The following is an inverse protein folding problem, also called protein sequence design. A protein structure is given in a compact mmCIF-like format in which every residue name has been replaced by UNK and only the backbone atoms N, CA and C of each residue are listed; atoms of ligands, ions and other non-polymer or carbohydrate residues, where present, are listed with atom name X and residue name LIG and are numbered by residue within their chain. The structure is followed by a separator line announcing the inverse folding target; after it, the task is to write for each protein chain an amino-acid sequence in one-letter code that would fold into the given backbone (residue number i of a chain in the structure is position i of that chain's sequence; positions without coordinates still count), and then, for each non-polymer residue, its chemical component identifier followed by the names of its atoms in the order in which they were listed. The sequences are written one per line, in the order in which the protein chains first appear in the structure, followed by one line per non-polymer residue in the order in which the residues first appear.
data_IF_806034407761
#
_entry.id   IF_806034407761
#
_cell.length_a   1.000
_cell.length_b   1.000
_cell.length_c   1.000
_cell.angle_alpha   90.00
_cell.angle_beta   90.00
_cell.angle_gamma   90.00
#
_symmetry.space_group_name_H-M   'P 1'
#
loop_
_entity.id
_entity.type
_entity.pdbx_description
1 polymer ?
#
# COMPACT_ATOMS: atom_id res chain seq x y z
N UNK A 1 14.03 -7.00 -15.58
CA UNK A 1 14.29 -5.43 -16.07
C UNK A 1 14.39 -5.22 -15.00
N UNK A 2 15.51 -4.17 -14.81
CA UNK A 2 15.22 -3.16 -13.22
C UNK A 2 14.42 -2.12 -14.11
N UNK A 3 13.22 -1.85 -13.29
CA UNK A 3 11.99 -0.31 -13.87
C UNK A 3 11.26 -1.01 -14.43
N UNK A 4 10.88 -2.10 -14.32
CA UNK A 4 9.56 -2.78 -15.04
C UNK A 4 8.48 -2.74 -13.66
N UNK A 5 7.33 -2.11 -13.38
CA UNK A 5 6.60 -2.17 -12.96
C UNK A 5 5.82 -3.70 -13.00
N UNK A 6 4.65 -4.20 -11.46
CA UNK A 6 3.74 -4.98 -11.66
C UNK A 6 2.13 -4.52 -12.16
N UNK A 7 1.67 -5.62 -12.87
CA UNK A 7 0.41 -5.22 -12.54
C UNK A 7 -0.44 -6.52 -12.28
N UNK A 8 -1.17 -6.04 -11.37
CA UNK A 8 -2.49 -6.78 -10.41
C UNK A 8 -4.11 -7.06 -10.98
N UNK A 9 -4.44 -8.08 -11.64
CA UNK A 9 -5.49 -8.15 -11.77
C UNK A 9 -6.29 -8.61 -10.18
N UNK A 10 -7.46 -7.60 -10.24
CA UNK A 10 -8.26 -8.28 -8.86
C UNK A 10 -9.54 -8.53 -9.58
N UNK A 11 -10.46 -9.48 -9.64
CA UNK A 11 -11.56 -9.88 -10.41
C UNK A 11 -12.71 -9.26 -9.64
N UNK A 12 -12.19 -8.97 -8.42
CA UNK A 12 -13.60 -8.82 -7.09
C UNK A 12 -13.29 -7.14 -6.56
N UNK A 13 -14.07 -6.21 -5.90
CA UNK A 13 -13.43 -4.95 -4.87
C UNK A 13 -14.85 -4.89 -4.78
N UNK A 14 -15.21 -4.29 -3.61
CA UNK A 14 -16.11 -3.80 -2.56
C UNK A 14 -16.96 -2.68 -3.28
N UNK A 15 -16.60 -2.21 -4.41
CA UNK A 15 -17.39 -1.16 -5.15
C UNK A 15 -17.27 -1.23 -6.51
N UNK A 16 -16.97 -2.73 -7.11
CA UNK A 16 -17.59 -3.20 -8.24
C UNK A 16 -18.98 -4.27 -8.21
N UNK A 17 -19.51 -2.94 -8.61
CA UNK A 17 -21.35 -3.93 -8.34
C UNK A 17 -21.24 -4.43 -9.77
N UNK A 18 -20.85 -4.27 -10.79
CA UNK A 18 -21.30 -5.45 -11.68
C UNK A 18 -19.87 -6.58 -12.35
N UNK A 19 -19.30 -6.97 -11.53
CA UNK A 19 -18.24 -7.80 -11.14
C UNK A 19 -16.84 -7.81 -12.70
N UNK A 20 -16.80 -6.36 -12.95
CA UNK A 20 -15.76 -6.24 -14.25
C UNK A 20 -14.19 -6.29 -14.15
N UNK A 21 -14.08 -6.25 -12.15
CA UNK A 21 -12.64 -6.43 -11.80
C UNK A 21 -12.32 -5.11 -12.43
N UNK A 22 -10.91 -5.34 -11.77
CA UNK A 22 -9.69 -4.01 -11.58
C UNK A 22 -8.51 -4.42 -11.45
N UNK A 23 -7.34 -3.87 -12.69
CA UNK A 23 -6.20 -3.94 -12.70
C UNK A 23 -5.22 -2.90 -12.13
N UNK A 24 -4.77 -3.04 -11.44
CA UNK A 24 -3.47 -1.99 -10.36
C UNK A 24 -2.47 -1.99 -11.17
N UNK A 25 -1.66 -1.13 -11.34
CA UNK A 25 -0.42 -1.47 -11.19
C UNK A 25 0.51 -0.76 -10.66
N UNK A 26 1.35 -1.24 -10.21
CA UNK A 26 2.44 -0.90 -9.02
C UNK A 26 3.72 -0.53 -9.69
N UNK A 27 4.71 0.39 -9.58
CA UNK A 27 5.85 0.70 -10.05
C UNK A 27 6.68 -0.22 -9.22
N UNK A 28 8.39 -0.66 -10.11
CA UNK A 28 9.42 -0.80 -9.24
C UNK A 28 9.56 0.49 -8.75
N UNK A 29 9.87 0.42 -7.24
CA UNK A 29 10.96 1.87 -6.62
C UNK A 29 12.30 0.87 -6.31
N UNK A 30 13.30 2.59 -6.23
CA UNK A 30 14.55 2.28 -5.75
C UNK A 30 15.10 1.77 -4.35
N UNK A 31 13.94 2.16 -3.35
CA UNK A 31 13.92 1.85 -2.49
C UNK A 31 13.40 0.69 -1.59
N UNK A 32 12.54 0.20 -0.55
CA UNK A 32 11.79 -0.64 -0.29
C UNK A 32 10.64 -1.13 -1.25
N UNK A 33 11.09 -1.64 -2.28
CA UNK A 33 10.87 -2.03 -3.75
C UNK A 33 9.71 -2.77 -3.62
N UNK A 34 8.37 -3.08 -3.79
CA UNK A 34 7.01 -4.13 -3.83
C UNK A 34 7.40 -5.41 -4.96
N UNK A 35 7.62 -4.17 -5.98
CA UNK A 35 7.95 -5.42 -7.20
C UNK A 35 9.20 -6.36 -6.64
N UNK A 36 10.15 -6.25 -5.86
CA UNK A 36 11.35 -7.26 -5.41
C UNK A 36 10.99 -7.79 -4.49
N UNK A 37 10.15 -7.36 -3.55
CA UNK A 37 9.63 -7.48 -2.06
C UNK A 37 8.62 -8.83 -2.74
N UNK A 38 8.05 -9.08 -3.81
CA UNK A 38 7.08 -9.65 -4.50
C UNK A 38 7.85 -10.73 -5.41
N UNK A 39 8.72 -10.24 -5.80
CA UNK A 39 9.79 -11.49 -6.19
C UNK A 39 10.48 -12.95 -5.76
N UNK A 40 10.97 -11.41 -4.72
CA UNK A 40 11.24 -12.49 -3.43
C UNK A 40 10.51 -13.59 -2.99
N UNK A 41 10.04 -13.01 -2.55
CA UNK A 41 8.73 -13.73 -2.13
C UNK A 41 7.97 -15.60 -2.78
N UNK A 42 8.09 -15.14 -4.01
CA UNK A 42 7.75 -15.95 -5.38
C UNK A 42 8.90 -16.85 -5.13
N UNK A 43 9.90 -16.67 -5.13
CA UNK A 43 11.17 -17.48 -5.22
C UNK A 43 11.28 -18.30 -3.95
N UNK A 44 11.32 -17.59 -2.74
CA UNK A 44 11.59 -18.10 -1.62
C UNK A 44 10.02 -19.49 -1.69
N UNK A 45 9.07 -18.57 -1.84
CA UNK A 45 7.52 -19.98 -1.43
C UNK A 45 7.50 -20.82 -2.88
N UNK A 46 8.46 -20.67 -3.73
CA UNK A 46 8.15 -21.76 -4.62
C UNK A 46 6.94 -22.07 -5.36
N UNK A 47 6.05 -21.05 -5.00
CA UNK A 47 4.74 -20.95 -5.38
C UNK A 47 4.84 -20.42 -7.25
N UNK A 48 3.76 -21.63 -8.00
CA UNK A 48 3.70 -21.69 -9.39
C UNK A 48 2.67 -21.22 -9.43
N UNK A 49 1.06 -21.51 -8.58
CA UNK A 49 -0.46 -21.40 -8.87
C UNK A 49 -0.93 -21.09 -7.89
N UNK A 50 -2.31 -20.60 -7.54
CA UNK A 50 -2.70 -20.37 -6.21
C UNK A 50 -3.01 -19.29 -5.66
N UNK A 51 -3.28 -18.66 -4.61
CA UNK A 51 -2.93 -17.82 -3.71
C UNK A 51 -1.51 -17.25 -3.19
N UNK A 52 -1.31 -15.77 -3.87
CA UNK A 52 0.41 -15.80 -3.15
C UNK A 52 0.53 -15.75 -2.15
N UNK A 53 0.01 -14.98 -1.08
CA UNK A 53 -0.13 -14.84 0.34
C UNK A 53 -1.02 -16.06 0.76
N UNK A 54 -0.17 -16.92 1.62
CA UNK A 54 -0.81 -17.98 2.33
C UNK A 54 -0.29 -17.95 3.96
N UNK A 55 -1.21 -18.77 4.27
CA UNK A 55 -0.22 -19.21 6.19
C UNK A 55 0.62 -19.91 6.38
N UNK A 56 1.39 -19.48 7.07
CA UNK A 56 2.31 -19.88 7.39
C UNK A 56 2.69 -20.76 8.81
N UNK A 57 3.09 -21.77 9.08
CA UNK A 57 2.67 -22.14 10.17
C UNK A 57 4.23 -22.28 11.16
N UNK A 58 3.81 -22.84 12.83
CA UNK A 58 5.30 -22.62 13.28
C UNK A 58 6.32 -22.96 13.01
N UNK A 59 6.42 -24.51 12.54
CA UNK A 59 7.45 -24.81 11.29
C UNK A 59 7.88 -23.99 10.20
N UNK A 60 7.49 -23.25 9.54
CA UNK A 60 7.54 -22.55 8.45
C UNK A 60 7.10 -23.14 6.82
N UNK A 61 6.38 -24.06 7.14
CA UNK A 61 5.66 -24.59 6.16
C UNK A 61 4.52 -23.44 4.96
N UNK A 62 3.94 -23.96 4.27
CA UNK A 62 3.05 -22.83 3.61
C UNK A 62 1.58 -24.06 3.26
N UNK A 63 0.84 -23.21 3.92
CA UNK A 63 -0.72 -23.92 3.46
C UNK A 63 -0.80 -23.59 2.47
N UNK A 64 -2.09 -24.78 2.29
CA UNK A 64 -2.11 -24.86 0.85
C UNK A 64 -3.78 -22.90 0.52
N UNK A 65 -4.28 -23.24 1.40
CA UNK A 65 -5.19 -21.97 1.37
C UNK A 65 -4.46 -20.51 1.68
N UNK A 66 -5.37 -19.17 0.64
CA UNK A 66 -5.14 -17.93 0.80
C UNK A 66 -4.65 -17.49 2.06
N UNK A 67 -4.11 -16.39 2.81
CA UNK A 67 -4.01 -16.04 3.88
C UNK A 67 -5.18 -15.31 4.55
N UNK A 68 -5.63 -15.79 6.11
CA UNK A 68 -7.06 -15.03 6.07
C UNK A 68 -6.80 -13.52 6.86
N UNK A 69 -7.87 -12.59 6.16
CA UNK A 69 -7.95 -11.99 6.10
C UNK A 69 -7.79 -10.76 7.35
N UNK A 70 -8.28 -11.73 8.53
CA UNK A 70 -7.84 -11.29 9.97
C UNK A 70 -6.05 -11.09 10.34
N UNK A 71 -5.86 -12.13 9.69
CA UNK A 71 -3.71 -11.74 9.70
C UNK A 71 -3.24 -10.70 9.26
N UNK A 72 -3.74 -10.07 8.93
CA UNK A 72 -2.86 -8.73 8.10
C UNK A 72 -2.80 -8.16 9.16
N UNK A 73 -3.72 -7.42 10.23
CA UNK A 73 -3.56 -6.59 11.10
C UNK A 73 -2.14 -7.31 12.38
N UNK A 74 -2.00 -8.05 12.95
CA UNK A 74 -1.20 -9.02 13.30
C UNK A 74 -0.15 -8.86 12.80
N UNK A 75 -0.07 -8.88 11.28
CA UNK A 75 1.34 -9.25 11.28
C UNK A 75 1.51 -7.73 10.59
N UNK A 76 1.01 -6.84 11.00
CA UNK A 76 1.27 -5.36 10.34
C UNK A 76 1.87 -5.34 11.90
N UNK A 77 1.20 -5.38 12.80
CA UNK A 77 1.43 -5.07 13.63
C UNK A 77 3.08 -5.72 14.32
N UNK A 78 2.91 -7.09 14.31
CA UNK A 78 4.62 -7.90 14.52
C UNK A 78 6.08 -7.03 14.18
N UNK A 79 5.71 -6.44 12.63
CA UNK A 79 6.44 -5.81 11.66
C UNK A 79 6.92 -4.53 12.01
N UNK A 80 5.53 -3.36 12.85
CA UNK A 80 6.07 -2.47 13.36
C UNK A 80 6.62 -2.34 14.63
N UNK A 81 6.22 -3.70 15.31
CA UNK A 81 7.25 -3.83 16.93
C UNK A 81 8.76 -4.12 16.46
N UNK A 82 9.01 -5.13 15.32
CA UNK A 82 10.25 -5.38 15.19
C UNK A 82 11.03 -4.07 14.76
N UNK A 83 10.60 -2.90 14.03
CA UNK A 83 10.72 -1.74 14.08
C UNK A 83 10.77 -0.92 15.21
N UNK A 84 10.32 -1.26 16.08
CA UNK A 84 10.56 -0.09 17.58
C UNK A 84 9.33 1.12 17.53
N UNK A 85 8.27 0.69 16.90
CA UNK A 85 7.15 1.44 16.36
C UNK A 85 6.34 1.00 17.14
N UNK A 86 5.15 1.85 17.84
CA UNK A 86 3.97 1.61 18.67
C UNK A 86 3.40 1.35 18.03
N UNK A 87 2.78 -0.53 17.75
CA UNK A 87 2.25 -0.97 17.01
C UNK A 87 0.33 -0.73 17.29
N UNK A 88 -0.13 -0.87 18.22
CA UNK A 88 -1.51 -0.95 18.59
C UNK A 88 -2.28 -0.01 17.97
N UNK A 89 -1.72 1.58 17.98
CA UNK A 89 -2.50 1.93 16.84
C UNK A 89 -2.50 2.18 15.93
N UNK A 90 -1.61 0.51 15.19
CA UNK A 90 -1.91 0.71 13.26
C UNK A 90 -3.39 -0.24 12.96
N UNK A 91 -3.50 -0.17 11.90
CA UNK A 91 -4.25 -0.92 11.27
C UNK A 91 -3.99 -1.07 9.87
N UNK A 92 -4.57 -2.12 9.28
CA UNK A 92 -4.26 -2.07 7.57
C UNK A 92 -4.83 -0.71 6.69
N UNK A 93 -5.81 0.22 7.71
CA UNK A 93 -6.17 1.31 6.88
C UNK A 93 -5.34 2.60 7.30
N UNK A 94 -4.56 2.47 8.05
CA UNK A 94 -3.46 3.51 8.61
C UNK A 94 -2.21 3.59 7.06
N UNK A 95 -2.34 2.05 6.56
CA UNK A 95 -1.16 2.29 5.42
C UNK A 95 -1.81 2.95 3.88
N UNK A 96 -3.09 2.86 3.97
CA UNK A 96 -3.38 3.54 2.74
C UNK A 96 -3.78 4.95 3.34
N UNK A 97 -4.22 5.22 4.55
CA UNK A 97 -4.00 6.82 4.85
C UNK A 97 -2.84 7.53 4.78
N UNK A 98 -1.47 7.02 5.50
CA UNK A 98 -0.60 7.11 4.87
C UNK A 98 0.28 7.61 3.62
N UNK A 99 0.18 6.49 2.80
CA UNK A 99 0.42 6.36 1.56
C UNK A 99 -0.70 7.75 0.36
N UNK A 100 -1.62 8.00 0.66
CA UNK A 100 -2.43 9.10 0.28
C UNK A 100 -1.77 10.22 0.81
N UNK A 101 -1.89 10.36 2.26
CA UNK A 101 -1.44 12.05 2.73
C UNK A 101 0.18 12.03 2.05
N UNK A 102 1.11 11.42 1.86
CA UNK A 102 2.50 11.03 1.76
C UNK A 102 2.25 11.86 0.22
N UNK A 103 1.33 10.94 -0.67
CA UNK A 103 1.70 11.45 -2.36
C UNK A 103 0.77 13.03 -2.35
N UNK A 104 -0.45 13.08 -1.51
CA UNK A 104 -0.78 14.44 -1.86
C UNK A 104 0.24 15.29 -1.65
N UNK A 105 1.31 15.33 -0.37
CA UNK A 105 2.45 16.04 -0.20
C UNK A 105 4.04 16.28 -1.05
N UNK A 106 3.39 15.38 -1.87
CA UNK A 106 4.77 14.77 -2.69
C UNK A 106 4.16 15.44 -4.28
N UNK A 107 2.98 16.31 -4.11
CA UNK A 107 2.48 17.00 -5.43
C UNK A 107 2.04 15.96 -6.67
N UNK A 108 1.42 14.82 -6.42
CA UNK A 108 0.36 14.30 -7.39
C UNK A 108 -1.06 14.57 -6.91
N UNK A 109 -1.51 14.97 -8.27
CA UNK A 109 -2.81 15.20 -8.30
C UNK A 109 -3.54 14.47 -8.19
N UNK A 110 -5.02 15.01 -7.63
CA UNK A 110 -6.17 14.28 -6.70
C UNK A 110 -6.43 13.00 -8.15
N UNK A 111 -6.41 13.45 -9.34
CA UNK A 111 -7.21 12.48 -10.39
C UNK A 111 -6.34 11.03 -10.30
N UNK A 112 -4.73 11.50 -10.65
CA UNK A 112 -3.82 10.43 -10.30
C UNK A 112 -3.85 9.64 -8.95
N UNK A 113 -3.58 10.59 -7.97
CA UNK A 113 -4.24 10.03 -6.36
C UNK A 113 -5.44 8.76 -6.43
N UNK A 114 -6.61 9.03 -6.94
CA UNK A 114 -8.09 8.50 -7.12
C UNK A 114 -7.27 7.15 -8.01
N UNK A 115 -7.06 7.32 -9.47
CA UNK A 115 -6.98 5.83 -10.34
C UNK A 115 -5.69 4.88 -9.20
N UNK A 116 -4.73 5.66 -8.76
CA UNK A 116 -3.47 4.66 -8.50
C UNK A 116 -4.28 3.67 -7.31
N UNK A 117 -5.01 4.95 -5.70
CA UNK A 117 -5.46 4.13 -4.47
C UNK A 117 -6.79 3.37 -4.76
N UNK A 118 -7.48 3.39 -6.11
CA UNK A 118 -9.04 3.01 -6.41
C UNK A 118 -10.19 3.94 -6.09
N UNK A 119 -10.07 4.87 -5.63
CA UNK A 119 -11.26 5.68 -5.24
C UNK A 119 -12.15 5.65 -6.18
N UNK A 120 -13.05 5.46 -6.34
CA UNK A 120 -14.03 5.53 -7.64
C UNK A 120 -14.83 7.15 -7.16
N UNK A 121 -15.19 7.72 -5.46
CA UNK A 121 -15.83 8.52 -4.90
C UNK A 121 -14.52 10.04 -5.00
N UNK A 122 -14.89 11.21 -5.37
CA UNK A 122 -13.90 12.46 -5.02
C UNK A 122 -14.46 12.59 -3.62
N UNK A 123 -15.91 12.33 -3.13
CA UNK A 123 -16.08 12.59 -1.77
C UNK A 123 -15.23 11.41 -0.54
N UNK A 124 -15.04 10.62 -0.88
CA UNK A 124 -13.94 9.51 -0.10
C UNK A 124 -12.43 9.83 -0.11
N UNK A 125 -12.03 10.28 -1.65
CA UNK A 125 -10.89 10.29 -1.56
C UNK A 125 -10.50 11.61 -0.49
N UNK A 126 -11.29 12.75 -0.56
CA UNK A 126 -10.98 14.53 -0.09
C UNK A 126 -11.34 13.83 1.66
N UNK A 127 -11.46 12.46 1.75
CA UNK A 127 -10.90 12.78 3.40
C UNK A 127 -10.18 12.44 3.70
N UNK A 128 -9.18 12.16 3.04
CA UNK A 128 -7.28 11.18 3.09
C UNK A 128 -6.69 12.57 2.25
N UNK A 129 -6.93 13.80 1.84
CA UNK A 129 -6.03 14.47 1.57
C UNK A 129 -6.63 15.94 2.45
N UNK A 130 -5.39 15.87 3.36
CA UNK A 130 -5.10 17.35 3.93
C UNK A 130 -5.32 18.30 3.32
N UNK A 131 -5.92 19.32 3.61
CA UNK A 131 -5.94 20.56 3.18
C UNK A 131 -4.62 21.24 3.73
N UNK A 132 -3.60 21.50 2.74
CA UNK A 132 -2.27 22.23 3.50
C UNK A 132 -2.55 23.20 2.70
N UNK A 133 -3.07 24.45 3.64
CA UNK A 133 -3.29 25.31 2.41
C UNK A 133 -1.94 26.48 2.15
N UNK A 134 -0.71 25.53 2.79
CA UNK A 134 0.57 26.86 2.28
C UNK A 134 1.71 26.02 2.62
N UNK A 135 1.90 24.83 1.68
CA UNK A 135 2.70 23.69 1.41
C UNK A 135 3.49 24.43 0.25
N UNK A 136 4.52 25.20 0.44
CA UNK A 136 5.39 25.68 -0.55
C UNK A 136 5.51 27.22 0.08
N UNK A 137 5.21 27.64 0.95
CA UNK A 137 5.52 28.67 1.25
C UNK A 137 6.49 28.79 2.38
N UNK A 138 8.24 28.93 1.74
CA UNK A 138 9.03 29.02 3.28
C UNK A 138 9.14 29.80 3.78
N UNK A 139 9.00 30.38 4.73
CA UNK A 139 8.46 31.75 5.39
C UNK A 139 10.16 32.18 5.29
N UNK A 140 10.28 33.35 4.82
CA UNK A 140 11.53 34.16 4.58
C UNK A 140 11.58 34.66 6.24
N UNK A 141 13.05 33.76 6.36
CA UNK A 141 13.73 33.75 7.32
C UNK A 141 14.16 35.38 7.26
N UNK A 142 13.60 36.33 7.83
CA UNK A 142 14.11 37.89 8.01
C UNK A 142 15.48 37.44 8.89
N UNK A 143 16.20 37.93 8.14
CA UNK A 143 17.68 38.39 9.12
C UNK A 143 17.70 39.48 9.97
N UNK A 144 17.70 39.36 11.55
CA UNK A 144 17.19 40.38 12.22
C UNK A 144 18.72 41.01 12.54
N UNK A 145 18.75 42.12 11.97
CA UNK A 145 19.95 43.41 12.12
C UNK A 145 21.08 42.19 13.43
#
# INVERSE_FOLDING_TARGET
MPGAGISLYLPRSKSDRDNLGKTYQTPALLRLCPVQAYSEWLSASALVRGPVFRGIDRWGNLGEEGLHPNSVIPLLRQALERAGIPADQYTSHSLRRGFATWAHRSGWDLKSLMSYVGWNDMKSAMRYVEATPFLGMTLATQALI
#
